data_IF_191742748458
#
_entry.id   IF_191742748458
#
_cell.length_a   1.000
_cell.length_b   1.000
_cell.length_c   1.000
_cell.angle_alpha   90.00
_cell.angle_beta   90.00
_cell.angle_gamma   90.00
#
_symmetry.space_group_name_H-M   'P 1'
#
loop_
_entity.id
_entity.type
_entity.pdbx_description
1 polymer ?
#
# COMPACT_ATOMS: atom_id res chain seq x y z
N UNK A 1 -7.68 20.26 -12.88
CA UNK A 1 -6.64 20.99 -12.13
C UNK A 1 -6.72 22.11 -11.54
N UNK A 2 -8.08 22.65 -11.16
CA UNK A 2 -8.74 23.74 -10.67
C UNK A 2 -8.55 23.96 -8.92
N UNK A 3 -8.18 22.95 -7.67
CA UNK A 3 -8.39 23.31 -6.69
C UNK A 3 -7.39 23.51 -5.69
N UNK A 4 -5.94 24.12 -6.51
CA UNK A 4 -4.98 24.61 -6.61
C UNK A 4 -3.88 24.22 -5.02
N UNK A 5 -4.97 23.05 -4.66
CA UNK A 5 -4.31 21.90 -3.59
C UNK A 5 -2.73 20.85 -3.82
N UNK A 6 -1.68 21.31 -3.16
CA UNK A 6 -0.70 20.33 -2.76
C UNK A 6 -1.32 19.01 -2.84
N UNK A 7 -0.89 18.21 -4.47
CA UNK A 7 -0.90 16.46 -4.50
C UNK A 7 -0.22 15.68 -3.62
N UNK A 8 0.21 15.48 -2.54
CA UNK A 8 0.30 14.37 -1.71
C UNK A 8 0.59 12.89 -2.10
N UNK A 9 1.37 12.26 -2.49
CA UNK A 9 1.20 10.65 -2.56
C UNK A 9 2.12 10.08 -0.85
N UNK A 10 1.51 9.59 0.04
CA UNK A 10 2.03 8.98 1.04
C UNK A 10 2.62 7.69 0.56
N UNK A 11 3.78 7.05 0.08
CA UNK A 11 4.11 5.97 -0.03
C UNK A 11 5.16 5.73 1.63
N UNK A 12 4.42 4.13 1.46
CA UNK A 12 4.87 3.13 2.71
C UNK A 12 5.81 2.83 1.89
N UNK A 13 6.73 2.86 2.37
CA UNK A 13 7.85 2.04 1.49
C UNK A 13 8.53 0.78 2.87
N UNK A 14 7.81 -0.24 2.81
CA UNK A 14 7.85 -1.40 3.30
C UNK A 14 7.72 -2.78 2.62
N UNK A 15 9.04 -3.69 3.41
CA UNK A 15 9.17 -4.55 2.59
C UNK A 15 7.74 -5.24 2.61
N UNK A 16 7.36 -6.10 1.35
CA UNK A 16 6.01 -7.26 1.42
C UNK A 16 5.94 -8.03 2.43
N UNK A 17 6.47 -8.65 3.31
CA UNK A 17 6.60 -9.33 4.34
C UNK A 17 5.86 -8.93 5.59
N UNK A 18 6.74 -7.60 5.75
CA UNK A 18 5.76 -6.60 6.83
C UNK A 18 4.30 -6.63 6.53
N UNK A 19 4.02 -6.51 5.14
CA UNK A 19 2.56 -6.59 4.39
C UNK A 19 1.92 -7.98 5.07
N UNK A 20 2.77 -8.74 4.37
CA UNK A 20 2.00 -9.59 4.84
C UNK A 20 1.68 -10.25 6.06
N UNK A 21 2.65 -9.97 6.90
CA UNK A 21 2.41 -10.14 8.82
C UNK A 21 1.59 -9.53 9.06
N UNK A 22 1.17 -8.23 8.65
CA UNK A 22 0.10 -7.31 9.02
C UNK A 22 -1.08 -7.73 8.59
N UNK A 23 -1.72 -8.34 7.21
CA UNK A 23 -2.22 -9.54 6.88
C UNK A 23 -3.01 -9.97 7.28
N UNK A 24 -1.66 -10.79 8.13
CA UNK A 24 -2.18 -12.41 8.73
C UNK A 24 -2.62 -11.95 10.04
N UNK A 25 -2.09 -11.12 10.35
CA UNK A 25 -2.84 -10.33 11.98
C UNK A 25 -4.14 -10.03 11.92
N UNK A 26 -4.62 -9.19 10.86
CA UNK A 26 -6.14 -8.39 10.66
C UNK A 26 -6.69 -9.26 10.06
N UNK A 27 -6.69 -10.73 9.85
CA UNK A 27 -7.12 -11.68 9.19
C UNK A 27 -7.57 -12.73 10.70
N UNK A 28 -7.03 -12.69 11.30
CA UNK A 28 -6.64 -13.52 12.40
C UNK A 28 -7.50 -12.72 13.19
N UNK A 29 -7.65 -11.45 13.27
CA UNK A 29 -8.60 -10.74 14.47
C UNK A 29 -9.99 -11.05 13.79
N UNK A 30 -10.42 -11.05 12.88
CA UNK A 30 -11.81 -11.65 12.64
C UNK A 30 -12.70 -10.45 12.32
N UNK A 31 -12.34 -9.25 12.45
CA UNK A 31 -12.54 -7.62 12.90
C UNK A 31 -13.30 -7.23 11.05
N UNK A 32 -13.10 -7.95 10.46
CA UNK A 32 -13.80 -7.21 8.96
C UNK A 32 -14.02 -8.77 7.89
N UNK A 33 -15.47 -8.72 7.20
CA UNK A 33 -15.76 -9.75 6.59
C UNK A 33 -14.66 -10.40 5.66
N UNK A 34 -13.76 -9.44 5.30
CA UNK A 34 -12.88 -9.99 3.96
C UNK A 34 -11.52 -10.56 4.32
N UNK A 35 -11.01 -11.94 4.14
CA UNK A 35 -9.71 -12.33 4.82
C UNK A 35 -9.15 -12.72 3.56
N UNK A 36 -8.10 -11.99 2.77
CA UNK A 36 -7.31 -12.18 1.60
C UNK A 36 -6.20 -13.40 2.09
N UNK A 37 -6.51 -14.20 1.47
CA UNK A 37 -5.17 -15.26 1.15
C UNK A 37 -4.13 -14.20 0.96
N UNK A 38 -2.48 -14.76 1.61
CA UNK A 38 -1.24 -14.65 0.57
C UNK A 38 -0.98 -14.64 -0.33
N UNK A 39 -1.51 -16.09 -1.17
CA UNK A 39 -1.74 -16.11 -2.84
C UNK A 39 -2.68 -14.79 -3.27
N UNK A 40 -3.64 -14.80 -2.72
CA UNK A 40 -4.05 -13.11 -3.06
C UNK A 40 -3.28 -11.99 -3.19
N UNK A 41 -2.71 -12.32 -2.24
CA UNK A 41 -1.90 -10.76 -2.05
C UNK A 41 -0.99 -10.47 -2.65
N UNK A 42 -0.35 -11.65 -3.32
CA UNK A 42 0.70 -11.70 -4.32
C UNK A 42 0.03 -11.32 -5.79
N UNK A 43 -1.20 -12.38 -5.79
CA UNK A 43 -1.65 -11.78 -6.81
C UNK A 43 -2.09 -9.90 -7.15
N UNK A 44 -2.36 -9.74 -6.37
CA UNK A 44 -2.11 -8.04 -6.84
C UNK A 44 -1.78 -7.34 -5.93
N UNK A 45 -0.33 -7.80 -5.57
CA UNK A 45 1.12 -6.90 -5.32
C UNK A 45 2.21 -7.42 -6.70
N UNK A 46 1.86 -8.09 -7.49
CA UNK A 46 2.45 -8.14 -8.66
C UNK A 46 3.06 -6.91 -9.59
N UNK A 47 1.92 -6.14 -10.03
CA UNK A 47 1.36 -5.24 -10.71
C UNK A 47 2.06 -4.02 -9.89
N UNK A 48 2.12 -3.70 -8.76
CA UNK A 48 2.67 -2.58 -7.99
C UNK A 48 3.95 -2.05 -8.38
N UNK A 49 4.09 -0.81 -8.63
CA UNK A 49 5.73 -0.41 -8.95
C UNK A 49 5.42 0.92 -7.67
N UNK A 50 6.50 1.29 -7.77
CA UNK A 50 6.87 2.41 -6.93
C UNK A 50 6.36 3.78 -7.03
N UNK A 51 6.53 4.85 -6.13
CA UNK A 51 5.50 6.28 -7.32
C UNK A 51 7.23 6.85 -8.13
N UNK A 52 7.08 7.04 -9.43
CA UNK A 52 7.80 7.72 -9.99
C UNK A 52 8.07 8.67 -10.55
N UNK A 53 8.74 10.03 -10.40
CA UNK A 53 9.16 11.15 -10.40
C UNK A 53 8.21 12.02 -11.62
N UNK A 54 7.59 11.21 -12.77
CA UNK A 54 7.23 11.18 -14.18
C UNK A 54 5.66 11.71 -13.99
N UNK A 55 5.49 10.79 -12.75
CA UNK A 55 3.96 11.01 -11.93
C UNK A 55 3.54 12.32 -11.46
N UNK A 56 4.34 13.15 -10.98
CA UNK A 56 3.49 14.82 -10.82
C UNK A 56 3.36 14.87 -9.45
N UNK A 57 3.41 13.99 -9.11
CA UNK A 57 2.61 13.90 -7.48
C UNK A 57 4.33 14.38 -6.28
N UNK A 58 3.66 14.96 -5.30
CA UNK A 58 4.48 15.56 -3.92
C UNK A 58 4.43 14.13 -3.13
N UNK A 59 5.48 13.34 -3.41
CA UNK A 59 5.36 12.31 -2.49
C UNK A 59 6.42 12.20 -1.14
N UNK A 60 5.57 11.80 -0.46
CA UNK A 60 6.21 11.65 1.35
C UNK A 60 6.16 10.45 1.65
N UNK A 61 7.28 9.80 1.88
CA UNK A 61 8.08 8.23 2.14
C UNK A 61 8.17 7.99 3.18
N UNK A 62 7.16 7.36 3.98
CA UNK A 62 7.18 6.58 5.35
C UNK A 62 7.53 5.34 5.62
N UNK A 63 8.78 5.63 6.07
CA UNK A 63 9.64 3.96 6.68
C UNK A 63 9.32 3.38 7.80
N UNK A 64 9.07 2.06 8.29
CA UNK A 64 9.02 1.97 9.53
C UNK A 64 9.85 0.53 9.36
#
# INVERSE_FOLDING_TARGET
>A
DESGAAHELHFLDLPDETCRQRLRARNAAGEHPYQASDAEFDLFTKYFVAPQADEGFNVVTHRG
#
